data_IF_174107681602
#
_entry.id   IF_174107681602
#
_cell.length_a   1.000
_cell.length_b   1.000
_cell.length_c   1.000
_cell.angle_alpha   90.00
_cell.angle_beta   90.00
_cell.angle_gamma   90.00
#
_symmetry.space_group_name_H-M   'P 1'
#
loop_
_entity.id
_entity.type
_entity.pdbx_description
1 polymer ?
#
# COMPACT_ATOMS: atom_id res chain seq x y z
N UNK A 1 -5.69 15.35 14.97
CA UNK A 1 -6.40 16.37 14.88
C UNK A 1 -7.59 16.13 14.30
N UNK A 2 -7.73 16.94 13.05
CA UNK A 2 -8.97 17.08 12.26
C UNK A 2 -9.70 15.21 11.84
N UNK A 3 -8.41 14.55 11.14
CA UNK A 3 -8.95 13.26 11.30
C UNK A 3 -9.65 12.54 12.53
N UNK A 4 -9.62 12.37 13.36
CA UNK A 4 -9.85 11.41 14.94
C UNK A 4 -10.95 12.75 15.41
N UNK A 5 -10.80 13.76 14.85
CA UNK A 5 -11.99 14.86 15.94
C UNK A 5 -13.07 14.98 15.12
N UNK A 6 -12.91 15.38 14.04
CA UNK A 6 -14.00 15.60 12.41
C UNK A 6 -14.60 14.83 11.52
N UNK A 7 -13.08 14.25 10.42
CA UNK A 7 -13.67 13.51 9.69
C UNK A 7 -13.82 12.30 10.41
N UNK A 8 -13.79 11.65 11.39
CA UNK A 8 -14.48 10.14 11.75
C UNK A 8 -15.31 10.57 13.13
N UNK A 9 -15.65 11.68 13.12
CA UNK A 9 -17.13 11.69 14.36
C UNK A 9 -16.19 11.29 15.69
N UNK A 10 -14.90 11.85 16.08
CA UNK A 10 -15.10 11.46 17.68
C UNK A 10 -14.20 9.75 17.59
N UNK A 11 -13.87 9.51 16.55
CA UNK A 11 -12.95 8.34 16.86
C UNK A 11 -12.07 7.94 17.94
N UNK A 12 -12.22 6.78 18.68
CA UNK A 12 -11.71 6.58 19.85
C UNK A 12 -11.00 5.24 19.76
N UNK A 13 -10.67 4.43 18.63
CA UNK A 13 -10.08 3.19 18.46
C UNK A 13 -9.90 3.14 16.77
N UNK A 14 -8.39 3.36 16.73
CA UNK A 14 -7.74 2.76 15.68
C UNK A 14 -6.97 1.84 15.46
N UNK A 15 -6.72 0.75 13.81
CA UNK A 15 -5.96 0.08 14.05
C UNK A 15 -4.89 0.57 13.08
N UNK A 16 -3.56 0.50 12.94
CA UNK A 16 -2.73 1.07 12.55
C UNK A 16 -1.57 0.04 12.03
N UNK A 17 -1.46 -0.01 10.47
CA UNK A 17 -0.88 -0.85 10.02
C UNK A 17 0.22 -0.53 8.93
N UNK A 18 1.36 -1.11 9.22
CA UNK A 18 2.27 -0.70 8.01
C UNK A 18 2.19 -0.15 6.60
N UNK A 19 1.78 0.53 5.68
CA UNK A 19 1.68 1.32 4.67
C UNK A 19 2.91 0.36 3.68
N UNK A 20 2.63 -0.83 3.16
CA UNK A 20 3.61 -1.64 2.49
C UNK A 20 3.93 -1.11 0.98
N UNK A 21 5.19 -0.87 0.55
CA UNK A 21 5.40 -0.48 -0.69
C UNK A 21 5.13 -1.78 -1.77
N UNK A 22 4.47 -2.16 -2.39
CA UNK A 22 4.36 -3.32 -2.92
C UNK A 22 3.11 -3.15 -3.94
N UNK A 23 2.74 -4.91 -4.45
CA UNK A 23 1.61 -4.51 -5.16
C UNK A 23 -0.07 -5.30 -4.59
N UNK A 24 -0.91 -4.40 -4.61
CA UNK A 24 -2.26 -5.16 -4.09
C UNK A 24 -2.87 -6.42 -4.65
N UNK A 25 -2.71 -7.57 -3.96
CA UNK A 25 -3.25 -8.97 -4.62
C UNK A 25 -4.79 -8.91 -3.59
N UNK A 26 -5.59 -9.77 -4.28
CA UNK A 26 -6.70 -10.25 -3.68
C UNK A 26 -6.48 -11.84 -3.83
N UNK A 27 -6.63 -12.51 -2.93
CA UNK A 27 -6.92 -13.95 -2.95
C UNK A 27 -8.08 -14.57 -2.56
N UNK A 28 -8.75 -15.18 -3.68
CA UNK A 28 -9.89 -15.36 -3.46
C UNK A 28 -9.86 -17.24 -3.20
N UNK A 29 -10.42 -17.76 -2.01
CA UNK A 29 -10.79 -19.17 -1.63
C UNK A 29 -12.35 -19.63 -1.65
N UNK A 30 -12.20 -20.74 -2.24
CA UNK A 30 -13.45 -21.29 -1.99
C UNK A 30 -13.28 -22.53 -0.99
N UNK A 31 -14.20 -23.15 -0.28
CA UNK A 31 -14.06 -23.47 0.86
C UNK A 31 -12.79 -24.16 1.45
N UNK A 32 -11.80 -22.55 1.92
CA UNK A 32 -10.82 -22.43 1.90
C UNK A 32 -9.70 -22.98 1.11
N UNK A 33 -10.17 -23.52 0.11
CA UNK A 33 -9.15 -23.76 -0.88
C UNK A 33 -8.80 -22.72 -2.45
N UNK A 34 -7.50 -22.54 -2.50
CA UNK A 34 -7.22 -21.47 -3.47
C UNK A 34 -7.84 -21.33 -4.90
N UNK A 35 -8.77 -20.23 -5.20
CA UNK A 35 -9.41 -20.66 -6.74
C UNK A 35 -9.01 -19.30 -7.65
N UNK A 36 -8.51 -18.68 -7.05
CA UNK A 36 -8.21 -17.42 -7.71
C UNK A 36 -7.66 -16.17 -7.00
N UNK A 37 -6.18 -15.69 -7.62
CA UNK A 37 -5.78 -14.62 -7.15
C UNK A 37 -5.70 -13.41 -8.30
N UNK A 38 -6.14 -12.43 -8.18
CA UNK A 38 -6.42 -11.05 -9.02
C UNK A 38 -5.80 -10.16 -8.91
N UNK A 39 -4.62 -8.87 -9.28
CA UNK A 39 -4.65 -8.01 -9.15
C UNK A 39 -5.55 -6.45 -8.79
N UNK A 40 -5.16 -5.25 -8.16
CA UNK A 40 -6.15 -4.32 -7.83
C UNK A 40 -6.96 -4.39 -9.21
N UNK A 41 -5.86 -3.65 -10.39
CA UNK A 41 -6.56 -3.35 -11.62
C UNK A 41 -7.12 -2.00 -11.16
N UNK A 42 -8.18 -1.80 -12.24
CA UNK A 42 -9.00 -0.73 -11.87
C UNK A 42 -9.62 -0.43 -10.57
N UNK A 43 -9.43 -1.48 -9.58
CA UNK A 43 -10.44 -1.42 -8.29
C UNK A 43 -12.00 -2.13 -8.68
N UNK A 44 -12.20 -2.50 -10.01
CA UNK A 44 -13.31 -3.36 -10.10
C UNK A 44 -12.80 -4.34 -11.50
N UNK A 45 -12.16 -4.09 -12.19
CA UNK A 45 -11.25 -5.29 -13.01
C UNK A 45 -9.70 -5.50 -12.85
N UNK A 46 -9.21 -6.64 -12.41
CA UNK A 46 -7.71 -6.81 -11.70
C UNK A 46 -7.88 -7.97 -12.93
N UNK A 47 -6.35 -8.50 -13.21
CA UNK A 47 -5.60 -8.92 -14.14
C UNK A 47 -5.22 -10.76 -13.25
N UNK A 48 -6.22 -11.83 -13.60
CA UNK A 48 -5.66 -12.84 -13.19
C UNK A 48 -4.10 -13.11 -12.87
N UNK A 49 -3.55 -13.85 -12.06
CA UNK A 49 -2.21 -13.76 -11.91
C UNK A 49 -2.12 -15.28 -10.69
N UNK A 50 -3.40 -16.13 -10.72
CA UNK A 50 -3.12 -17.25 -9.80
C UNK A 50 -1.99 -17.99 -10.05
N UNK A 51 -1.58 -18.66 -11.40
CA UNK A 51 -0.24 -19.57 -11.49
C UNK A 51 0.98 -18.86 -10.90
N UNK A 52 1.28 -17.38 -10.89
CA UNK A 52 2.09 -16.88 -10.03
C UNK A 52 2.23 -16.69 -8.52
N UNK A 53 0.98 -16.23 -7.93
CA UNK A 53 0.20 -15.85 -6.56
C UNK A 53 0.57 -17.69 -5.96
N UNK A 54 -0.20 -18.82 -6.31
CA UNK A 54 0.20 -20.20 -6.17
C UNK A 54 1.63 -20.73 -5.94
N UNK A 55 2.68 -19.54 -6.18
CA UNK A 55 4.30 -20.13 -5.88
C UNK A 55 4.36 -18.89 -5.03
N UNK A 56 4.10 -18.20 -5.01
CA UNK A 56 4.78 -17.05 -3.42
C UNK A 56 5.09 -18.18 -2.19
N UNK A 57 5.97 -18.03 -1.55
CA UNK A 57 6.60 -18.92 -0.55
C UNK A 57 5.56 -18.57 0.82
N UNK A 58 4.27 -17.90 1.09
CA UNK A 58 3.72 -17.99 2.06
C UNK A 58 2.03 -17.77 1.54
N UNK A 59 1.90 -17.99 0.60
CA UNK A 59 0.55 -17.98 0.15
C UNK A 59 0.28 -19.62 0.20
N UNK A 60 -1.33 -20.06 1.02
CA UNK A 60 -1.32 -21.35 1.11
C UNK A 60 -2.60 -21.68 0.41
N UNK A 61 -2.35 -22.93 -0.36
CA UNK A 61 -3.20 -23.35 -0.87
C UNK A 61 -4.66 -24.00 -0.48
N UNK A 62 -4.62 -24.15 0.94
CA UNK A 62 -5.41 -24.14 1.83
C UNK A 62 -5.80 -23.98 2.91
N UNK A 63 -6.71 -23.06 3.84
CA UNK A 63 -6.79 -22.45 4.79
C UNK A 63 -7.29 -23.10 5.98
N UNK A 64 -7.06 -22.95 6.95
CA UNK A 64 -7.71 -23.31 8.31
C UNK A 64 -9.17 -22.94 8.42
N UNK A 65 -9.60 -22.94 7.48
CA UNK A 65 -10.75 -22.05 7.27
C UNK A 65 -11.87 -23.11 6.03
N UNK A 66 -12.47 -23.32 6.46
CA UNK A 66 -13.74 -24.45 5.34
C UNK A 66 -14.20 -23.04 4.57
N UNK A 67 -14.50 -21.93 4.57
CA UNK A 67 -15.60 -21.12 4.00
C UNK A 67 -14.85 -20.15 3.10
N UNK A 68 -15.85 -19.75 2.54
CA UNK A 68 -15.25 -18.20 0.93
C UNK A 68 -14.60 -17.50 1.89
N UNK A 69 -13.93 -16.97 1.48
CA UNK A 69 -13.45 -15.42 1.62
C UNK A 69 -12.05 -14.95 0.55
N UNK A 70 -12.82 -13.62 0.46
CA UNK A 70 -11.19 -13.07 -0.16
C UNK A 70 -10.36 -12.32 0.69
N UNK A 71 -8.92 -13.00 0.62
CA UNK A 71 -8.27 -12.64 1.65
C UNK A 71 -7.15 -11.00 0.60
N UNK A 72 -7.48 -9.91 1.32
CA UNK A 72 -6.77 -8.74 0.51
C UNK A 72 -5.40 -8.59 1.09
N UNK A 73 -4.52 -8.26 0.54
CA UNK A 73 -3.48 -8.00 1.38
C UNK A 73 -2.12 -7.05 0.20
N UNK A 74 -1.41 -7.13 0.03
CA UNK A 74 -0.29 -6.40 -0.62
C UNK A 74 1.06 -7.85 -0.91
N UNK A 75 1.44 -7.96 -1.86
CA UNK A 75 2.89 -8.51 -2.27
C UNK A 75 3.97 -7.85 -2.07
N UNK A 76 5.05 -8.08 -2.04
CA UNK A 76 6.14 -7.26 -1.30
C UNK A 76 7.52 -8.37 -1.64
N UNK A 77 8.53 -7.52 -1.99
CA UNK A 77 9.78 -7.97 -2.09
C UNK A 77 10.54 -8.30 -0.63
N UNK A 78 10.84 -9.13 0.33
CA UNK A 78 11.72 -8.73 0.92
C UNK A 78 13.05 -7.69 0.86
N UNK A 79 13.62 -7.12 1.47
CA UNK A 79 14.69 -5.81 1.32
C UNK A 79 15.95 -6.89 1.06
N UNK A 80 15.93 -8.15 2.10
CA UNK A 80 17.39 -9.03 1.90
C UNK A 80 17.29 -9.53 0.91
N UNK A 81 16.35 -10.21 0.27
CA UNK A 81 16.23 -10.91 -0.99
C UNK A 81 16.49 -10.43 -2.45
N UNK A 82 15.41 -8.86 -2.30
CA UNK A 82 16.24 -7.90 -2.98
C UNK A 82 17.66 -7.45 -3.20
N UNK A 83 18.04 -7.25 -1.53
CA UNK A 83 19.72 -6.69 -2.14
C UNK A 83 20.34 -7.86 -2.29
N UNK A 84 20.45 -9.03 -1.97
CA UNK A 84 21.12 -10.37 -2.42
C UNK A 84 21.18 -10.67 -3.88
N UNK A 85 20.33 -10.75 -4.30
CA UNK A 85 19.47 -11.53 -5.73
C UNK A 85 19.71 -10.49 -7.07
N UNK A 86 18.88 -8.68 -6.47
CA UNK A 86 18.04 -8.27 -7.51
C UNK A 86 18.30 -6.24 -7.84
N UNK A 87 19.53 -6.08 -6.87
CA UNK A 87 19.92 -4.64 -6.24
C UNK A 87 20.42 -4.30 -8.07
N UNK A 88 21.12 -4.94 -8.66
CA UNK A 88 21.54 -4.44 -9.79
C UNK A 88 20.86 -4.79 -11.08
N UNK A 89 19.34 -5.59 -10.60
CA UNK A 89 18.87 -6.21 -11.78
C UNK A 89 17.42 -5.62 -11.84
N UNK A 90 17.03 -4.25 -11.03
CA UNK A 90 16.34 -3.72 -10.82
C UNK A 90 16.03 -2.65 -9.78
N UNK A 91 15.19 -1.04 -10.00
CA UNK A 91 16.08 -0.11 -9.39
C UNK A 91 14.72 0.05 -7.88
N UNK A 92 13.61 -1.17 -8.30
CA UNK A 92 13.53 -1.13 -6.59
C UNK A 92 12.69 -2.04 -6.58
N UNK A 93 12.02 -2.70 -4.85
CA UNK A 93 11.53 -3.76 -4.52
C UNK A 93 10.21 -4.05 -4.99
N UNK A 94 9.67 -2.30 -5.00
CA UNK A 94 8.23 -2.50 -5.53
C UNK A 94 7.86 -3.04 -6.65
N UNK A 95 8.44 -2.38 -7.98
CA UNK A 95 8.62 -2.49 -9.30
C UNK A 95 8.69 -4.10 -9.79
N UNK A 96 9.93 -4.25 -9.02
CA UNK A 96 10.29 -6.08 -9.19
C UNK A 96 8.99 -7.01 -8.85
N UNK A 97 8.73 -7.01 -7.57
CA UNK A 97 7.10 -7.52 -6.76
C UNK A 97 6.15 -7.29 -7.78
N UNK A 98 5.63 -6.51 -8.28
CA UNK A 98 4.94 -6.16 -9.31
C UNK A 98 5.25 -7.09 -10.65
N UNK A 99 6.35 -6.66 -10.97
CA UNK A 99 6.60 -7.38 -12.32
C UNK A 99 6.63 -9.13 -12.23
N UNK A 100 7.30 -9.70 -11.39
CA UNK A 100 6.96 -11.12 -10.90
C UNK A 100 6.02 -11.60 -10.94
N UNK A 101 5.41 -11.08 -9.79
CA UNK A 101 3.68 -11.23 -9.93
C UNK A 101 3.02 -11.39 -11.64
N UNK A 102 2.97 -10.60 -12.46
CA UNK A 102 2.46 -10.81 -13.88
C UNK A 102 3.01 -11.37 -15.03
N UNK A 103 4.26 -12.19 -14.40
CA UNK A 103 4.79 -12.61 -15.89
C UNK A 103 3.99 -13.51 -16.39
N UNK A 104 4.10 -14.00 -17.63
CA UNK A 104 3.25 -14.87 -18.10
C UNK A 104 3.85 -16.69 -18.39
N UNK A 105 5.13 -16.51 -18.11
CA UNK A 105 5.87 -17.85 -17.35
C UNK A 105 7.09 -17.55 -16.23
N UNK A 106 7.32 -18.45 -15.77
CA UNK A 106 8.04 -18.57 -14.74
C UNK A 106 8.99 -18.28 -14.72
N UNK A 107 9.37 -18.29 -15.71
CA UNK A 107 11.59 -17.81 -15.78
C UNK A 107 11.41 -16.51 -16.53
N UNK A 108 10.54 -15.81 -17.41
CA UNK A 108 10.66 -15.04 -18.47
C UNK A 108 10.34 -13.46 -18.09
N UNK A 109 10.46 -13.46 -16.54
CA UNK A 109 11.10 -11.92 -16.05
C UNK A 109 12.08 -12.27 -14.70
N UNK A 110 12.44 -10.62 -14.52
CA UNK A 110 13.70 -10.11 -13.53
C UNK A 110 13.78 -10.73 -12.22
N UNK A 111 12.47 -11.34 -11.64
CA UNK A 111 12.55 -11.62 -10.61
C UNK A 111 11.46 -13.00 -10.17
N UNK A 112 11.81 -13.60 -9.55
CA UNK A 112 10.53 -14.84 -9.28
C UNK A 112 9.75 -14.46 -8.05
N UNK A 113 8.37 -15.21 -8.25
CA UNK A 113 7.07 -15.05 -7.39
C UNK A 113 7.93 -15.76 -6.14
N UNK A 114 8.59 -16.81 -5.87
CA UNK A 114 9.08 -17.71 -4.95
C UNK A 114 9.96 -17.02 -3.79
N UNK A 115 9.95 -15.79 -4.28
CA UNK A 115 10.99 -14.84 -3.74
C UNK A 115 10.21 -13.40 -3.15
N UNK A 116 8.84 -13.60 -3.41
CA UNK A 116 7.69 -12.76 -2.75
C UNK A 116 7.02 -13.21 -1.61
N UNK A 117 6.64 -12.55 -0.68
CA UNK A 117 5.80 -12.77 0.48
C UNK A 117 4.47 -11.97 0.69
N UNK A 118 3.50 -12.34 1.00
CA UNK A 118 2.12 -12.11 0.87
C UNK A 118 1.67 -11.62 2.25
N UNK A 119 1.22 -10.21 2.31
CA UNK A 119 1.00 -9.84 3.32
C UNK A 119 -0.30 -9.41 3.56
N UNK A 120 -1.02 -9.81 4.38
CA UNK A 120 -2.78 -9.68 4.53
C UNK A 120 -2.79 -8.34 5.23
N UNK A 121 -4.32 -7.41 4.87
CA UNK A 121 -5.12 -6.44 5.93
C UNK A 121 -5.91 -6.51 5.56
N UNK A 122 -6.34 -7.11 5.20
CA UNK A 122 -7.98 -7.78 5.74
C UNK A 122 -8.78 -8.89 4.90
N UNK A 123 -9.65 -9.08 4.94
CA UNK A 123 -11.14 -10.57 4.40
C UNK A 123 -12.25 -9.22 3.98
N UNK A 124 -12.77 -10.35 2.66
CA UNK A 124 -14.09 -9.98 2.40
C UNK A 124 -14.82 -10.79 1.96
N UNK A 125 -16.42 -10.97 2.76
CA UNK A 125 -16.79 -12.39 2.75
C UNK A 125 -18.21 -12.22 1.15
N UNK A 126 -17.88 -13.19 0.19
CA UNK A 126 -18.80 -13.20 -0.86
C UNK A 126 -20.64 -13.09 0.05
N UNK A 127 -21.50 -12.11 -0.12
CA UNK A 127 -22.65 -12.17 -0.35
C UNK A 127 -23.73 -13.90 -0.52
N UNK A 128 -24.43 -14.24 0.28
CA UNK A 128 -25.26 -15.34 0.11
C UNK A 128 -25.30 -16.15 -1.16
N UNK A 129 -25.94 -15.55 -2.23
CA UNK A 129 -26.21 -15.89 -3.49
C UNK A 129 -25.23 -16.04 -4.44
N UNK A 130 -23.65 -16.09 -3.90
CA UNK A 130 -22.26 -16.18 -4.53
C UNK A 130 -21.63 -16.78 -3.87
N UNK A 131 -21.72 -17.45 -2.38
CA UNK A 131 -21.01 -18.56 -1.76
C UNK A 131 -21.41 -19.88 -2.60
N UNK A 132 -20.40 -20.41 -1.60
CA UNK A 132 -20.68 -21.89 -1.98
C UNK A 132 -22.10 -22.58 -1.07
N UNK A 133 -22.72 -23.68 -1.71
CA UNK A 133 -23.96 -24.03 -1.06
C UNK A 133 -23.12 -24.73 0.12
N UNK A 134 -22.13 -25.61 0.41
CA UNK A 134 -21.50 -25.76 1.62
C UNK A 134 -20.49 -25.29 2.48
N UNK A 135 -20.14 -23.89 2.17
CA UNK A 135 -19.78 -22.37 2.97
C UNK A 135 -20.19 -22.17 4.05
N UNK A 136 -20.06 -22.55 5.28
CA UNK A 136 -19.94 -22.13 6.60
C UNK A 136 -20.82 -20.27 6.21
N UNK A 137 -21.35 -19.77 7.46
CA UNK A 137 -21.67 -18.31 7.45
C UNK A 137 -20.10 -17.62 7.76
N UNK A 138 -20.08 -16.67 6.93
CA UNK A 138 -18.88 -15.78 7.29
C UNK A 138 -18.66 -15.32 8.81
N UNK A 139 -18.20 -15.13 9.58
CA UNK A 139 -17.50 -15.09 10.80
C UNK A 139 -17.91 -13.01 10.93
N UNK A 140 -18.52 -13.16 12.17
CA UNK A 140 -18.95 -11.72 12.32
C UNK A 140 -17.65 -11.26 13.18
N UNK A 141 -17.22 -9.76 13.38
CA UNK A 141 -16.23 -9.64 13.69
C UNK A 141 -16.64 -7.85 14.26
N UNK A 142 -16.63 -7.67 15.52
CA UNK A 142 -16.77 -5.96 16.28
C UNK A 142 -15.97 -4.83 15.63
N UNK A 143 -14.25 -5.63 15.58
CA UNK A 143 -13.24 -4.86 15.21
C UNK A 143 -12.42 -5.54 14.21
N UNK A 144 -11.82 -4.51 12.90
CA UNK A 144 -10.92 -4.85 11.93
C UNK A 144 -9.75 -5.50 12.00
N UNK A 145 -9.33 -5.06 13.63
CA UNK A 145 -8.45 -6.19 14.76
C UNK A 145 -8.95 -7.29 14.71
N UNK A 146 -9.97 -7.26 15.01
CA UNK A 146 -10.65 -8.79 14.98
C UNK A 146 -10.88 -10.08 13.79
N UNK A 147 -10.68 -9.19 12.65
CA UNK A 147 -10.55 -10.32 11.67
C UNK A 147 -9.54 -10.13 11.24
N UNK A 148 -8.37 -9.12 11.51
CA UNK A 148 -6.84 -9.68 11.43
C UNK A 148 -6.41 -10.63 12.68
N UNK A 149 -7.14 -10.88 13.20
CA UNK A 149 -6.42 -11.71 14.09
C UNK A 149 -6.96 -13.17 13.87
N UNK A 150 -8.51 -12.94 13.43
CA UNK A 150 -8.71 -14.55 12.50
C UNK A 150 -7.63 -14.74 11.11
N UNK A 151 -7.47 -13.75 10.54
CA UNK A 151 -6.52 -14.11 9.27
C UNK A 151 -5.51 -15.15 9.84
N UNK A 152 -5.17 -14.60 10.49
CA UNK A 152 -3.28 -14.92 11.68
C UNK A 152 -4.02 -16.33 11.80
N UNK A 153 -5.09 -17.15 12.61
CA UNK A 153 -5.94 -17.82 13.27
C UNK A 153 -5.75 -19.08 12.19
N UNK A 154 -6.12 -18.81 10.94
CA UNK A 154 -6.20 -19.86 10.06
C UNK A 154 -5.32 -19.88 9.24
N UNK A 155 -4.04 -19.36 9.43
CA UNK A 155 -2.53 -19.66 8.64
C UNK A 155 -2.10 -18.22 7.81
N UNK A 156 -3.17 -17.80 7.70
CA UNK A 156 -2.30 -16.47 6.76
C UNK A 156 -1.56 -14.91 7.59
N UNK A 157 -0.14 -14.79 7.09
CA UNK A 157 0.32 -14.27 7.20
C UNK A 157 -0.39 -12.23 7.30
N UNK A 158 0.01 -11.77 8.40
CA UNK A 158 -0.39 -10.42 8.50
C UNK A 158 0.34 -9.38 8.30
N UNK A 159 0.21 -7.99 7.82
CA UNK A 159 0.48 -6.93 8.05
C UNK A 159 1.10 -6.19 9.42
N UNK A 160 0.64 -6.93 10.23
CA UNK A 160 0.01 -5.92 11.94
C UNK A 160 -0.93 -5.88 12.41
N UNK A 161 -1.25 -5.47 13.52
CA UNK A 161 -2.41 -5.78 14.06
C UNK A 161 -2.67 -4.41 15.02
N UNK A 162 -2.11 -3.86 14.98
CA UNK A 162 -1.20 -2.84 16.59
C UNK A 162 -2.86 -1.58 16.22
N UNK A 163 -2.90 -1.52 17.44
CA UNK A 163 -4.58 -0.92 17.63
C UNK A 163 -4.34 0.35 18.76
N UNK A 164 -4.34 1.50 18.53
CA UNK A 164 -4.35 2.69 19.19
C UNK A 164 -5.59 3.62 19.10
N UNK A 165 -5.68 4.05 20.49
CA UNK A 165 -6.82 4.60 21.03
C UNK A 165 -6.91 5.07 22.32
N UNK A 166 -7.96 6.42 22.61
CA UNK A 166 -7.87 6.94 23.82
C UNK A 166 -9.23 7.31 24.22
N UNK A 167 -9.57 7.99 25.82
CA UNK A 167 -10.57 8.36 26.09
C UNK A 167 -11.02 10.22 25.30
N UNK A 168 -10.06 10.61 24.93
CA UNK A 168 -10.33 11.88 24.17
C UNK A 168 -9.42 11.80 22.68
N UNK A 169 -9.65 13.26 22.17
CA UNK A 169 -8.97 13.34 20.61
C UNK A 169 -7.46 13.58 20.88
N UNK A 170 -7.36 14.19 22.34
CA UNK A 170 -5.97 14.76 22.20
C UNK A 170 -5.19 13.42 22.75
N UNK A 171 -5.76 12.17 23.73
CA UNK A 171 -4.65 11.08 24.27
C UNK A 171 -4.95 10.35 22.69
N UNK A 172 -6.01 10.26 21.63
CA UNK A 172 -6.14 9.26 20.69
C UNK A 172 -5.23 9.58 19.41
N UNK A 173 -5.14 11.06 19.62
CA UNK A 173 -4.21 11.86 18.53
C UNK A 173 -2.53 11.44 19.14
N UNK A 174 -2.29 11.29 20.01
CA UNK A 174 -0.71 11.11 20.65
C UNK A 174 -0.87 9.01 20.45
N UNK A 175 -1.09 8.54 20.76
CA UNK A 175 -1.88 7.19 20.99
C UNK A 175 -0.74 6.92 19.42
N UNK A 176 -1.61 7.54 18.42
CA UNK A 176 -1.48 6.70 16.52
C UNK A 176 -0.59 7.49 16.22
N UNK A 177 -0.08 9.08 16.71
CA UNK A 177 1.66 9.70 16.63
C UNK A 177 2.32 8.72 17.30
N UNK A 178 2.36 7.91 18.51
CA UNK A 178 3.61 7.01 19.12
C UNK A 178 3.44 5.70 17.93
N UNK A 179 2.51 5.34 17.60
CA UNK A 179 3.12 4.31 16.70
C UNK A 179 3.61 4.68 15.11
N UNK A 180 2.84 5.86 14.42
CA UNK A 180 3.78 6.46 13.57
C UNK A 180 5.26 6.58 13.94
N UNK A 181 5.52 6.89 14.96
CA UNK A 181 7.10 7.81 15.33
C UNK A 181 8.07 6.20 15.55
N UNK A 182 7.14 5.05 16.41
CA UNK A 182 7.88 3.98 15.95
C UNK A 182 8.16 3.13 14.67
N UNK A 183 7.13 3.11 14.09
CA UNK A 183 7.59 2.66 12.48
C UNK A 183 8.32 3.79 11.72
N UNK A 184 8.36 5.02 11.89
CA UNK A 184 9.50 5.63 11.36
C UNK A 184 10.95 5.52 11.72
N UNK A 185 10.79 5.35 12.86
CA UNK A 185 12.15 5.06 13.16
C UNK A 185 13.03 3.73 12.99
N UNK A 186 11.80 3.22 12.62
CA UNK A 186 12.52 0.91 13.02
C UNK A 186 12.00 1.19 10.73
N UNK A 187 11.93 2.21 10.16
CA UNK A 187 11.80 2.12 8.70
C UNK A 187 12.76 1.35 7.94
N UNK A 188 14.53 1.36 8.33
CA UNK A 188 15.81 1.43 7.89
C UNK A 188 15.99 -0.26 8.29
N UNK A 189 15.42 -0.48 9.62
CA UNK A 189 15.20 -2.29 9.79
C UNK A 189 14.12 -2.99 9.72
N UNK A 190 13.37 -2.65 8.71
CA UNK A 190 11.94 -3.18 7.99
C UNK A 190 12.47 -4.37 7.55
N UNK A 191 11.65 -5.69 7.42
CA UNK A 191 12.08 -6.76 6.25
C UNK A 191 11.98 -6.47 4.76
N UNK A 192 11.17 -5.34 4.70
CA UNK A 192 10.42 -4.66 3.49
C UNK A 192 9.56 -3.20 3.23
N UNK A 193 9.91 -2.64 1.82
CA UNK A 193 9.97 -1.30 1.65
C UNK A 193 8.37 -0.97 2.56
N UNK A 194 8.38 0.14 3.07
CA UNK A 194 7.61 0.78 3.74
C UNK A 194 7.30 2.63 3.70
N UNK A 195 6.49 2.88 3.11
CA UNK A 195 6.12 4.07 2.82
C UNK A 195 5.56 5.07 3.70
N UNK A 196 5.16 4.25 5.24
CA UNK A 196 4.25 5.08 5.83
C UNK A 196 2.99 4.22 6.73
N UNK A 197 2.09 4.71 7.26
CA UNK A 197 1.01 3.81 8.23
C UNK A 197 0.27 4.34 7.81
N UNK A 198 -0.94 3.00 7.41
CA UNK A 198 -2.13 3.43 7.60
C UNK A 198 -3.16 3.08 8.65
N UNK A 199 -3.73 4.30 8.60
CA UNK A 199 -4.34 4.42 10.19
C UNK A 199 -6.50 4.43 9.47
N UNK A 200 -6.96 3.18 10.48
CA UNK A 200 -8.12 3.23 9.95
C UNK A 200 -8.71 3.14 11.15
N UNK A 201 -9.60 3.95 11.01
CA UNK A 201 -11.32 3.55 12.71
C UNK A 201 -11.55 2.15 12.71
N UNK A 202 -11.09 1.93 13.55
CA UNK A 202 -11.20 0.33 13.89
C UNK A 202 -12.33 0.08 14.47
N UNK A 203 -13.36 -0.36 13.66
CA UNK A 203 -14.73 -1.00 13.56
C UNK A 203 -14.94 -1.87 12.11
N UNK A 204 -15.34 -3.32 12.53
CA UNK A 204 -15.81 -3.94 11.54
C UNK A 204 -17.48 -4.15 11.34
N UNK A 205 -18.23 -3.97 12.38
CA UNK A 205 -19.39 -4.03 11.58
C UNK A 205 -20.03 -2.90 11.29
N UNK A 206 -21.14 -3.26 10.32
CA UNK A 206 -21.92 -2.73 9.65
C UNK A 206 -22.63 -1.36 10.49
N UNK A 207 -22.53 -1.05 11.74
CA UNK A 207 -22.91 -0.57 12.87
C UNK A 207 -22.42 0.73 12.56
N UNK A 208 -22.91 1.90 11.60
CA UNK A 208 -23.39 3.62 11.33
C UNK A 208 -21.36 3.88 10.82
N UNK A 209 -20.34 3.70 11.78
CA UNK A 209 -19.83 4.76 11.03
C UNK A 209 -19.27 5.04 9.64
N UNK A 210 -18.62 3.68 9.72
CA UNK A 210 -18.03 3.56 7.98
C UNK A 210 -18.76 4.19 6.72
N UNK A 211 -20.06 3.00 6.96
CA UNK A 211 -21.24 3.46 6.25
C UNK A 211 -21.06 4.89 6.21
N UNK A 212 -21.93 5.30 7.18
CA UNK A 212 -22.02 6.63 7.18
C UNK A 212 -21.12 7.38 6.74
N UNK A 213 -19.82 7.39 6.75
CA UNK A 213 -18.50 7.76 6.19
C UNK A 213 -18.58 8.04 4.74
N UNK A 214 -18.71 6.90 4.47
CA UNK A 214 -18.46 6.68 3.02
C UNK A 214 -17.40 6.25 2.48
N UNK A 215 -17.29 6.69 1.30
CA UNK A 215 -16.05 6.87 0.95
C UNK A 215 -16.42 8.18 -0.57
N UNK A 216 -14.89 9.29 -0.75
CA UNK A 216 -14.70 9.53 -1.75
C UNK A 216 -14.48 8.89 -3.09
N UNK A 217 -14.40 9.75 -4.58
CA UNK A 217 -14.52 9.00 -5.68
C UNK A 217 -13.42 8.01 -5.44
N UNK A 218 -12.49 7.71 -4.87
CA UNK A 218 -11.17 6.93 -5.04
C UNK A 218 -10.69 6.39 -3.53
N UNK A 219 -11.40 6.59 -2.51
CA UNK A 219 -10.69 6.73 -1.34
C UNK A 219 -11.54 6.85 0.23
N UNK A 220 -11.60 5.76 0.90
CA UNK A 220 -12.49 5.56 2.26
C UNK A 220 -12.17 6.59 3.23
N UNK A 221 -13.04 7.49 3.58
CA UNK A 221 -13.39 8.65 4.13
C UNK A 221 -12.41 8.08 5.82
N UNK A 222 -12.57 7.05 6.41
CA UNK A 222 -12.57 6.42 7.56
C UNK A 222 -11.06 5.92 7.69
N UNK A 223 -9.97 5.53 6.78
CA UNK A 223 -8.77 5.37 6.66
C UNK A 223 -8.36 6.47 5.70
N UNK A 224 -6.72 6.81 6.84
CA UNK A 224 -6.03 7.74 6.59
C UNK A 224 -4.57 6.86 5.92
N UNK A 225 -3.68 7.14 4.87
CA UNK A 225 -2.17 6.66 4.38
C UNK A 225 -1.43 8.14 4.94
N UNK A 226 -0.99 7.60 5.99
CA UNK A 226 0.03 8.90 6.65
C UNK A 226 1.61 8.21 5.95
N UNK A 227 1.81 8.95 4.48
CA UNK A 227 3.33 9.22 4.34
C UNK A 227 4.55 9.30 5.04
N UNK A 228 5.67 8.67 5.10
CA UNK A 228 6.77 9.40 5.64
C UNK A 228 7.21 10.48 4.57
N UNK A 229 7.89 11.42 5.63
CA UNK A 229 8.64 11.98 4.54
C UNK A 229 9.49 11.91 3.70
N UNK A 230 9.42 12.12 2.10
CA UNK A 230 9.93 11.72 1.33
C UNK A 230 11.51 11.82 1.77
N UNK A 231 12.24 11.14 0.82
CA UNK A 231 13.50 11.26 0.51
C UNK A 231 13.81 12.36 0.03
N UNK A 232 15.06 13.24 0.57
CA UNK A 232 15.40 14.56 -0.54
C UNK A 232 16.84 14.30 -0.78
N UNK A 233 17.15 15.10 -2.24
CA UNK A 233 18.38 15.04 -2.97
C UNK A 233 18.49 16.20 -3.32
N UNK A 234 19.74 16.69 -2.82
CA UNK A 234 20.20 18.05 -3.68
C UNK A 234 20.85 17.75 -5.09
N UNK A 235 20.12 18.76 -6.11
CA UNK A 235 21.20 18.26 -7.72
C UNK A 235 21.27 19.92 -8.06
N UNK A 236 21.61 19.72 -9.60
CA UNK A 236 22.09 21.27 -9.89
C UNK A 236 20.85 21.17 -11.13
N UNK A 237 19.83 22.57 -10.77
CA UNK A 237 18.97 22.65 -12.40
C UNK A 237 20.23 23.30 -13.73
N UNK A 238 19.64 22.28 -14.39
CA UNK A 238 20.65 22.43 -15.76
C UNK A 238 19.56 23.36 -16.59
N UNK A 239 18.46 22.74 -17.03
CA UNK A 239 17.49 23.40 -17.69
C UNK A 239 16.15 23.12 -17.16
N UNK A 240 15.48 24.10 -18.08
CA UNK A 240 13.70 24.11 -17.85
C UNK A 240 13.43 23.85 -19.72
N UNK A 241 12.40 22.76 -20.01
CA UNK A 241 11.91 22.53 -21.26
C UNK A 241 10.55 22.98 -20.74
N UNK A 242 9.73 23.30 -22.10
CA UNK A 242 8.21 23.37 -22.34
C UNK A 242 7.64 22.81 -22.75
N UNK A 243 6.79 21.88 -21.94
CA UNK A 243 6.05 20.99 -22.57
C UNK A 243 4.41 21.23 -22.93
N UNK A 244 4.09 21.21 -23.83
CA UNK A 244 2.77 21.60 -24.42
C UNK A 244 1.53 20.86 -24.38
N UNK A 245 0.87 19.90 -23.66
CA UNK A 245 -0.21 19.17 -23.18
C UNK A 245 -1.54 18.68 -24.16
N UNK A 246 -2.38 18.04 -24.32
CA UNK A 246 -3.47 17.94 -24.88
C UNK A 246 -4.11 18.45 -25.40
N UNK A 247 -4.61 19.42 -23.90
CA UNK A 247 -5.28 20.38 -23.75
C UNK A 247 -4.83 21.77 -23.76
N UNK A 248 -3.79 21.99 -24.52
CA UNK A 248 -3.02 23.15 -24.87
C UNK A 248 -2.20 23.86 -23.33
N UNK A 249 -2.46 23.35 -22.18
CA UNK A 249 -1.35 23.71 -20.96
C UNK A 249 -0.41 23.57 -21.61
N UNK A 250 0.57 24.76 -21.08
CA UNK A 250 1.59 24.42 -21.62
C UNK A 250 2.53 24.28 -19.78
N UNK A 251 3.40 23.16 -19.45
CA UNK A 251 3.77 22.57 -18.47
C UNK A 251 5.86 22.61 -18.48
N UNK A 252 6.17 23.83 -17.42
CA UNK A 252 7.50 23.49 -17.39
C UNK A 252 7.72 22.19 -17.02
N UNK A 253 9.11 21.92 -17.28
CA UNK A 253 9.52 20.47 -16.76
C UNK A 253 11.51 20.61 -16.70
N UNK A 254 11.80 20.92 -15.41
CA UNK A 254 13.08 20.80 -15.17
C UNK A 254 13.86 19.67 -15.79
N UNK A 255 15.11 20.05 -16.34
CA UNK A 255 15.76 19.03 -16.22
C UNK A 255 17.07 19.24 -15.18
N UNK A 256 17.51 18.33 -14.12
CA UNK A 256 18.35 18.12 -13.51
C UNK A 256 19.70 17.24 -13.64
N UNK A 257 20.63 17.79 -12.96
CA UNK A 257 22.06 16.50 -12.92
C UNK A 257 21.35 15.38 -12.33
N UNK A 258 21.80 14.45 -12.90
CA UNK A 258 21.58 13.00 -12.91
C UNK A 258 21.67 12.73 -11.34
N UNK A 259 20.45 12.08 -10.44
CA UNK A 259 20.78 12.30 -8.74
C UNK A 259 19.73 11.09 -8.85
N UNK A 260 20.40 10.43 -7.87
CA UNK A 260 19.33 9.15 -6.75
C UNK A 260 18.58 9.79 -6.38
N UNK A 261 16.99 9.24 -6.22
CA UNK A 261 16.05 9.49 -4.91
C UNK A 261 15.03 8.45 -5.11
N UNK A 262 15.35 7.89 -3.72
CA UNK A 262 14.64 6.66 -3.56
C UNK A 262 14.35 5.34 -4.74
N UNK A 263 15.89 4.81 -5.16
CA UNK A 263 16.11 4.33 -5.86
C UNK A 263 15.84 4.43 -7.04
N UNK A 264 16.20 5.42 -7.56
CA UNK A 264 15.58 5.94 -8.72
C UNK A 264 16.33 7.34 -9.32
N UNK A 265 17.19 7.08 -10.59
CA UNK A 265 17.63 8.12 -11.24
C UNK A 265 16.79 9.21 -11.55
N UNK A 266 16.89 10.39 -11.38
CA UNK A 266 15.46 11.36 -11.61
C UNK A 266 17.08 12.45 -12.35
N UNK A 267 16.47 12.68 -13.54
CA UNK A 267 17.11 13.71 -14.64
C UNK A 267 15.98 14.54 -15.26
N UNK A 268 14.48 14.31 -14.49
CA UNK A 268 13.37 15.26 -15.22
C UNK A 268 12.86 15.49 -13.88
N UNK A 269 12.00 16.59 -13.80
CA UNK A 269 11.01 16.99 -12.63
C UNK A 269 10.22 18.16 -12.98
N UNK A 270 9.24 18.10 -12.60
CA UNK A 270 7.99 18.83 -13.07
C UNK A 270 8.32 20.07 -12.19
N UNK A 271 8.23 21.37 -12.72
CA UNK A 271 7.63 22.52 -12.08
C UNK A 271 6.45 23.59 -12.10
N UNK A 272 5.25 22.17 -12.01
CA UNK A 272 3.83 22.70 -12.65
C UNK A 272 3.52 23.45 -13.04
N UNK A 273 3.65 24.61 -13.03
CA UNK A 273 3.26 25.80 -13.80
C UNK A 273 3.95 26.83 -13.37
N UNK A 274 3.95 28.11 -14.41
CA UNK A 274 4.82 29.22 -14.64
C UNK A 274 4.75 30.04 -12.91
N UNK A 275 3.64 30.02 -12.07
CA UNK A 275 3.31 30.40 -11.23
C UNK A 275 4.51 29.89 -9.97
N UNK A 276 4.61 28.56 -10.04
CA UNK A 276 5.71 27.84 -9.07
C UNK A 276 6.84 27.93 -9.52
N UNK A 277 7.48 28.29 -10.82
CA UNK A 277 8.45 29.31 -11.21
C UNK A 277 9.04 30.08 -10.59
N UNK A 278 8.12 31.06 -10.84
CA UNK A 278 8.26 32.35 -10.07
C UNK A 278 7.84 32.16 -8.40
N UNK A 279 7.67 31.79 -7.89
CA UNK A 279 7.39 31.37 -6.45
C UNK A 279 8.55 30.83 -6.14
N UNK A 280 9.36 30.16 -6.58
CA UNK A 280 10.63 28.90 -6.29
C UNK A 280 11.70 30.30 -6.62
N UNK A 281 11.51 31.07 -7.89
CA UNK A 281 12.82 32.30 -7.99
C UNK A 281 14.16 31.56 -8.50
N UNK A 282 13.76 30.25 -9.30
CA UNK A 282 14.95 29.51 -9.77
C UNK A 282 15.89 29.87 -10.69
N UNK A 283 16.84 29.79 -10.66
CA UNK A 283 17.68 29.94 -11.94
C UNK A 283 18.53 28.50 -12.79
N UNK A 284 19.01 28.64 -13.53
CA UNK A 284 19.94 27.75 -14.06
C UNK A 284 21.02 27.81 -13.53
N UNK A 285 21.04 26.67 -13.41
CA UNK A 285 22.87 26.59 -12.16
C UNK A 285 22.94 26.38 -11.09
N UNK A 286 21.23 26.83 -10.40
CA UNK A 286 21.21 26.81 -8.76
C UNK A 286 20.69 25.54 -8.27
N UNK A 287 21.47 24.87 -7.24
CA UNK A 287 21.23 24.12 -6.54
C UNK A 287 20.07 23.71 -5.84
N UNK A 288 19.33 22.76 -6.17
CA UNK A 288 17.63 22.49 -5.90
C UNK A 288 17.64 21.58 -5.31
N UNK A 289 16.42 21.43 -4.38
CA UNK A 289 16.05 20.08 -3.47
C UNK A 289 15.15 19.13 -4.63
N UNK A 290 14.85 18.15 -4.70
CA UNK A 290 14.14 17.29 -5.52
C UNK A 290 13.88 16.56 -4.38
N UNK A 291 12.36 16.35 -4.47
CA UNK A 291 11.91 15.17 -3.97
C UNK A 291 10.83 14.19 -4.69
N UNK A 292 10.83 12.86 -4.02
CA UNK A 292 10.22 12.16 -4.62
C UNK A 292 8.16 11.32 -4.11
N UNK A 293 7.50 12.01 -4.65
CA UNK A 293 5.99 11.96 -4.00
C UNK A 293 5.28 10.34 -4.20
#
# INVERSE_FOLDING_TARGET
>A
AHFVAETTAQGRRYICQPKLDGSALSLEYRRGRLVRAATRGSGTRGEDVTANARRISNVAETLDWDGDCHVRGEIVMPLAIFREKYAEIAPNPRNLAAGSLRQKHADAGKGRAEDLVFLAYGAEFPAEASRHPDSPEPPTFEYDSDMISWLQSIGVEIVGNEVAGGADDASTCSAILAVIRNWTDMRESADWEIDGIVVKLDEATHLNKRELLGMSSHHPRWALAWKFPPEEATTVLMDVDWQTGRTGNVTPVSRVAPVTVSGVTVENTTLHNRGEVERLGIQLGDKVRVVRR
#
